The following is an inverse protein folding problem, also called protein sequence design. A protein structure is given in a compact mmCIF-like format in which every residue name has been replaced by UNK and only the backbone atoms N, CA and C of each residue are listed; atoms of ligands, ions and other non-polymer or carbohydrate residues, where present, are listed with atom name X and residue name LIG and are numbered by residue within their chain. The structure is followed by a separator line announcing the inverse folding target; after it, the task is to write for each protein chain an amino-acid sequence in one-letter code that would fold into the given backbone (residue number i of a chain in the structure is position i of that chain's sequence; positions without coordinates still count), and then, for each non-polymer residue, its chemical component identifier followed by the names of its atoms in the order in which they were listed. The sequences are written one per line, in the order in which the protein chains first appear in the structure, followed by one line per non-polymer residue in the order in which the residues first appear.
data_IF_224689297344
#
_entry.id   IF_224689297344
#
_cell.length_a   1.000
_cell.length_b   1.000
_cell.length_c   1.000
_cell.angle_alpha   90.00
_cell.angle_beta   90.00
_cell.angle_gamma   90.00
#
_symmetry.space_group_name_H-M   'P 1'
#
loop_
_entity.id
_entity.type
_entity.pdbx_description
1 polymer ?
#
# COMPACT_ATOMS: atom_id res chain seq x y z
N UNK A 1 -14.92 37.94 -11.13
CA UNK A 1 -15.53 36.77 -11.79
C UNK A 1 -14.31 35.73 -11.90
N UNK A 2 -14.82 34.25 -11.67
CA UNK A 2 -13.97 33.32 -11.38
C UNK A 2 -13.33 33.17 -12.97
N UNK A 3 -11.99 32.90 -13.76
CA UNK A 3 -11.98 32.74 -15.05
C UNK A 3 -11.80 31.27 -14.98
N UNK A 4 -12.97 30.41 -15.44
CA UNK A 4 -12.75 28.92 -15.61
C UNK A 4 -12.06 28.69 -17.10
N UNK A 5 -10.43 28.50 -16.77
CA UNK A 5 -9.70 27.78 -17.60
C UNK A 5 -9.93 26.33 -18.04
N UNK A 6 -10.20 26.29 -19.03
CA UNK A 6 -10.08 24.96 -19.87
C UNK A 6 -8.59 24.24 -20.13
N UNK A 7 -8.71 22.90 -18.69
CA UNK A 7 -7.78 22.13 -18.67
C UNK A 7 -7.69 20.92 -20.11
N UNK A 8 -6.01 20.48 -20.31
CA UNK A 8 -6.35 19.26 -21.21
C UNK A 8 -6.07 18.44 -19.57
N UNK A 9 -6.66 16.87 -19.50
CA UNK A 9 -6.48 16.21 -18.43
C UNK A 9 -4.74 15.86 -17.99
N UNK A 10 -3.48 16.29 -19.12
CA UNK A 10 -2.24 16.37 -18.64
C UNK A 10 -2.10 17.47 -17.69
N UNK A 11 -2.49 18.59 -17.93
CA UNK A 11 -2.53 19.97 -16.96
C UNK A 11 -3.23 19.82 -15.54
N UNK A 12 -4.68 18.98 -15.87
CA UNK A 12 -4.78 18.37 -14.81
C UNK A 12 -4.60 17.70 -13.83
N UNK A 13 -3.44 16.96 -14.33
CA UNK A 13 -2.67 15.94 -14.07
C UNK A 13 -1.43 16.43 -12.87
N UNK A 14 -1.31 17.56 -13.26
CA UNK A 14 -0.01 18.56 -13.05
C UNK A 14 -0.43 19.66 -11.81
N UNK A 15 -2.11 19.70 -11.87
CA UNK A 15 -2.24 20.38 -10.70
C UNK A 15 -2.37 19.58 -9.59
N UNK A 16 -3.28 18.31 -10.00
CA UNK A 16 -3.63 17.73 -8.80
C UNK A 16 -2.28 16.63 -8.30
N UNK A 17 -1.30 16.39 -8.75
CA UNK A 17 0.19 16.00 -8.37
C UNK A 17 -0.22 14.49 -8.90
N UNK A 18 -0.89 14.14 -9.72
CA UNK A 18 -1.03 12.67 -10.06
C UNK A 18 -0.96 12.53 -11.60
N UNK A 19 -1.18 10.74 -11.84
CA UNK A 19 -1.18 10.88 -13.07
C UNK A 19 -2.25 10.93 -13.96
N UNK A 20 -2.33 11.29 -15.49
CA UNK A 20 -3.35 11.63 -16.39
C UNK A 20 -4.47 10.12 -16.22
N UNK A 21 -3.86 9.18 -16.13
CA UNK A 21 -4.51 7.91 -16.10
C UNK A 21 -5.56 7.93 -14.86
N UNK A 22 -4.95 8.58 -13.39
CA UNK A 22 -5.89 8.99 -12.39
C UNK A 22 -7.11 9.82 -12.57
N UNK A 23 -6.53 11.41 -13.56
CA UNK A 23 -7.73 12.16 -13.88
C UNK A 23 -8.50 11.34 -15.11
N UNK A 24 -8.25 10.43 -15.71
CA UNK A 24 -9.29 10.03 -16.95
C UNK A 24 -10.28 9.52 -15.62
N UNK A 25 -9.63 8.39 -14.58
CA UNK A 25 -10.92 7.90 -13.89
C UNK A 25 -11.49 8.18 -13.01
N UNK A 26 -10.82 9.38 -12.42
CA UNK A 26 -11.30 10.46 -11.92
C UNK A 26 -12.95 11.22 -12.12
N UNK A 27 -12.35 11.38 -13.56
CA UNK A 27 -13.87 11.89 -14.87
C UNK A 27 -14.70 10.97 -14.99
N UNK A 28 -14.39 9.63 -15.74
CA UNK A 28 -15.10 8.58 -15.88
C UNK A 28 -15.98 7.75 -14.76
N UNK A 29 -15.58 8.07 -13.34
CA UNK A 29 -15.87 7.87 -12.36
C UNK A 29 -17.09 9.00 -11.73
N UNK A 30 -17.43 9.87 -12.40
CA UNK A 30 -18.02 11.32 -12.06
C UNK A 30 -17.31 12.51 -10.94
N UNK A 31 -16.45 11.34 -10.34
CA UNK A 31 -15.83 12.35 -9.03
C UNK A 31 -15.24 13.54 -9.45
N UNK A 32 -14.69 13.79 -10.36
CA UNK A 32 -13.60 14.68 -10.49
C UNK A 32 -15.03 15.67 -12.36
N UNK A 33 -15.21 16.95 -11.76
CA UNK A 33 -16.41 17.47 -12.86
C UNK A 33 -15.64 17.61 -14.66
N UNK A 34 -15.59 17.05 -15.57
CA UNK A 34 -15.28 16.69 -16.44
C UNK A 34 -15.83 16.69 -17.79
N UNK A 35 -15.64 16.74 -18.61
CA UNK A 35 -16.35 15.94 -19.66
C UNK A 35 -15.51 15.62 -20.86
N UNK A 36 -16.05 14.63 -21.65
CA UNK A 36 -14.62 13.71 -23.08
C UNK A 36 -15.59 14.53 -24.01
N UNK A 37 -14.72 15.07 -24.28
CA UNK A 37 -15.21 15.54 -26.10
C UNK A 37 -14.24 14.92 -27.04
N UNK A 38 -15.09 14.30 -27.73
CA UNK A 38 -14.20 13.09 -28.81
C UNK A 38 -13.43 12.29 -27.95
N UNK A 39 -12.29 12.02 -28.17
CA UNK A 39 -11.21 11.26 -27.59
C UNK A 39 -10.19 11.70 -26.43
N UNK A 40 -11.14 12.81 -26.10
CA UNK A 40 -9.76 13.83 -25.23
C UNK A 40 -11.17 14.44 -23.73
N UNK A 41 -10.24 14.15 -22.86
CA UNK A 41 -10.94 14.67 -21.60
C UNK A 41 -10.98 15.98 -21.36
N UNK A 42 -11.70 16.73 -20.89
CA UNK A 42 -11.17 18.27 -20.62
C UNK A 42 -12.16 18.81 -19.21
N UNK A 43 -11.36 19.19 -18.20
CA UNK A 43 -11.76 19.28 -17.10
C UNK A 43 -11.92 21.11 -17.05
N UNK A 44 -12.00 21.59 -16.00
CA UNK A 44 -11.97 23.10 -15.15
C UNK A 44 -10.73 23.46 -14.50
N UNK A 45 -10.16 24.49 -14.08
CA UNK A 45 -9.02 24.48 -12.71
C UNK A 45 -10.20 24.63 -12.02
N UNK A 46 -11.40 25.41 -11.84
CA UNK A 46 -12.43 25.85 -10.63
C UNK A 46 -12.69 23.82 -10.12
N UNK A 47 -13.07 23.05 -10.95
CA UNK A 47 -13.38 22.12 -10.75
C UNK A 47 -12.12 20.86 -9.82
N UNK A 48 -11.08 21.47 -10.50
CA UNK A 48 -9.57 20.82 -9.40
C UNK A 48 -9.81 21.29 -8.49
N UNK A 49 -9.71 22.56 -8.40
CA UNK A 49 -9.76 22.91 -7.16
C UNK A 49 -11.12 22.78 -6.28
N UNK A 50 -12.26 23.00 -6.84
CA UNK A 50 -13.17 22.38 -5.64
C UNK A 50 -13.36 20.95 -5.72
N UNK A 51 -12.62 20.06 -5.90
CA UNK A 51 -12.30 18.59 -6.03
C UNK A 51 -11.22 18.33 -4.49
N UNK A 52 -10.17 18.77 -4.56
CA UNK A 52 -9.45 19.51 -3.42
C UNK A 52 -9.88 20.04 -2.43
N UNK A 53 -11.14 20.94 -2.03
CA UNK A 53 -11.81 21.09 -1.31
C UNK A 53 -12.99 20.21 -0.43
N UNK A 54 -12.95 19.42 -1.03
CA UNK A 54 -14.34 18.93 -1.35
C UNK A 54 -13.85 17.22 -0.02
N UNK A 55 -14.99 17.37 1.11
CA UNK A 55 -14.77 16.73 2.31
C UNK A 55 -14.83 15.30 1.77
N UNK A 56 -14.28 14.31 0.61
CA UNK A 56 -14.50 13.38 0.74
C UNK A 56 -13.52 12.61 1.69
N UNK A 57 -14.43 11.74 2.37
CA UNK A 57 -13.89 10.33 3.44
C UNK A 57 -12.81 9.82 2.17
N UNK A 58 -11.46 9.95 3.31
CA UNK A 58 -10.58 9.06 2.35
C UNK A 58 -11.17 8.10 1.80
N UNK A 59 -11.77 7.45 0.52
CA UNK A 59 -11.90 5.94 0.72
C UNK A 59 -10.23 5.00 0.57
N UNK A 60 -10.55 4.29 1.55
CA UNK A 60 -9.30 3.68 2.01
C UNK A 60 -8.42 2.84 0.89
N UNK A 61 -7.52 3.17 0.83
CA UNK A 61 -6.86 2.41 -0.46
C UNK A 61 -6.50 0.95 -0.54
N UNK A 62 -6.88 0.70 0.69
CA UNK A 62 -7.13 -0.95 0.89
C UNK A 62 -8.41 -1.28 0.75
N UNK A 63 -9.20 -0.86 -0.09
CA UNK A 63 -10.42 -2.07 0.02
C UNK A 63 -10.20 -2.32 -1.53
N UNK A 64 -9.25 -2.85 -2.33
CA UNK A 64 -9.39 -4.62 -2.76
C UNK A 64 -10.23 -5.56 -1.50
N UNK A 65 -11.09 -6.30 -2.65
CA UNK A 65 -12.06 -6.78 -1.70
C UNK A 65 -11.54 -8.34 -1.51
N UNK A 66 -10.82 -8.66 0.06
CA UNK A 66 -9.77 -9.65 0.27
C UNK A 66 -11.09 -10.31 0.70
N UNK A 67 -11.76 -11.52 -0.35
CA UNK A 67 -12.35 -12.39 -0.25
C UNK A 67 -11.86 -13.01 0.89
N UNK A 68 -12.62 -13.12 1.92
CA UNK A 68 -12.16 -13.75 3.22
C UNK A 68 -11.05 -14.98 3.15
N UNK A 69 -10.14 -14.51 4.08
CA UNK A 69 -9.41 -15.63 4.47
C UNK A 69 -8.25 -15.83 3.47
N UNK A 70 -7.33 -15.25 3.28
CA UNK A 70 -6.22 -15.57 2.88
C UNK A 70 -4.97 -15.58 3.81
N UNK A 71 -5.26 -17.03 4.82
CA UNK A 71 -4.73 -17.41 5.76
C UNK A 71 -3.31 -17.22 5.96
N UNK A 72 -2.40 -16.65 5.88
CA UNK A 72 -1.05 -16.89 6.18
C UNK A 72 -0.41 -18.29 6.03
N UNK A 73 -1.00 -18.59 4.69
CA UNK A 73 0.04 -20.04 4.66
C UNK A 73 1.86 -19.88 4.95
N UNK A 74 1.81 -19.88 6.18
CA UNK A 74 3.16 -19.71 6.49
C UNK A 74 3.76 -21.33 6.01
N UNK A 75 4.96 -21.59 5.16
CA UNK A 75 5.44 -22.44 4.43
C UNK A 75 5.61 -24.10 5.45
N UNK A 76 4.50 -24.69 5.61
CA UNK A 76 4.67 -26.30 5.79
C UNK A 76 5.73 -26.51 5.21
N UNK A 77 7.32 -26.58 4.92
CA UNK A 77 8.13 -27.92 4.04
C UNK A 77 7.42 -29.07 4.48
N UNK A 78 6.88 -29.28 3.70
CA UNK A 78 7.11 -30.95 3.46
C UNK A 78 8.34 -31.49 3.43
N UNK A 79 9.22 -31.82 4.59
CA UNK A 79 10.38 -32.06 4.11
C UNK A 79 10.10 -33.71 4.67
N UNK A 80 10.23 -34.55 3.93
CA UNK A 80 10.11 -35.97 4.47
C UNK A 80 11.73 -36.63 4.63
N UNK A 81 12.09 -36.05 5.99
CA UNK A 81 13.21 -36.20 6.03
C UNK A 81 13.41 -37.34 6.93
N UNK A 82 14.78 -37.78 5.68
CA UNK A 82 14.97 -39.23 6.31
C UNK A 82 16.36 -39.14 7.55
N UNK A 83 16.40 -39.89 8.29
CA UNK A 83 17.05 -40.18 9.84
C UNK A 83 18.33 -39.04 10.02
N UNK A 84 18.87 -38.61 8.98
CA UNK A 84 19.66 -37.67 8.51
C UNK A 84 19.34 -36.14 9.36
N UNK A 85 18.31 -35.96 8.60
CA UNK A 85 17.52 -34.63 8.68
C UNK A 85 17.24 -34.11 10.37
N UNK A 86 16.54 -35.23 10.79
CA UNK A 86 15.89 -35.22 12.50
C UNK A 86 17.05 -34.91 13.46
N UNK A 87 18.28 -35.75 13.27
CA UNK A 87 19.76 -35.34 13.75
C UNK A 87 19.80 -34.20 14.11
N UNK A 88 20.00 -33.38 12.79
CA UNK A 88 20.15 -31.92 12.33
C UNK A 88 19.01 -31.21 13.10
N UNK A 89 18.06 -31.00 13.18
CA UNK A 89 16.79 -30.50 14.17
C UNK A 89 17.02 -30.41 15.11
N UNK A 90 17.34 -31.59 15.99
CA UNK A 90 17.61 -31.44 17.16
C UNK A 90 18.85 -30.85 17.79
N UNK A 91 19.56 -30.94 16.83
CA UNK A 91 21.33 -30.48 17.82
C UNK A 91 21.26 -28.70 17.48
N UNK A 92 19.96 -28.50 16.44
CA UNK A 92 19.51 -26.90 16.31
C UNK A 92 18.30 -26.10 17.17
N UNK A 93 18.10 -27.53 17.40
CA UNK A 93 17.07 -26.50 18.74
C UNK A 93 17.50 -26.85 20.12
N UNK A 94 18.85 -27.76 20.40
CA UNK A 94 19.66 -27.37 21.47
C UNK A 94 20.56 -26.63 21.45
N UNK A 95 21.66 -25.45 20.13
CA UNK A 95 21.89 -24.47 20.12
C UNK A 95 21.19 -23.59 20.63
N UNK A 96 19.74 -23.24 20.40
CA UNK A 96 18.97 -22.50 20.65
C UNK A 96 18.81 -22.28 22.04
N UNK A 97 18.64 -23.37 22.82
CA UNK A 97 18.05 -23.27 23.92
C UNK A 97 19.27 -22.95 25.37
N UNK A 98 20.77 -23.37 24.49
CA UNK A 98 21.39 -22.91 25.11
C UNK A 98 22.04 -21.58 24.80
N UNK A 99 21.55 -20.99 23.81
CA UNK A 99 21.77 -19.56 23.52
C UNK A 99 20.71 -18.67 24.40
N UNK A 100 19.50 -19.46 24.86
CA UNK A 100 19.00 -18.61 25.86
C UNK A 100 19.13 -18.49 27.23
N UNK A 101 20.09 -19.40 27.90
CA UNK A 101 20.53 -19.51 29.09
C UNK A 101 21.58 -18.94 29.52
N UNK A 102 22.33 -18.47 28.79
CA UNK A 102 23.73 -17.55 28.85
C UNK A 102 23.25 -16.28 28.95
N UNK A 103 22.70 -15.47 30.18
CA UNK A 103 22.88 -14.49 30.48
C UNK A 103 24.17 -14.29 30.97
N UNK A 104 24.93 -13.78 29.97
CA UNK A 104 26.29 -13.19 30.22
C UNK A 104 25.81 -11.39 30.92
N UNK A 105 26.20 -11.93 32.44
CA UNK A 105 26.07 -10.81 33.54
C UNK A 105 27.28 -9.50 32.94
N UNK A 106 26.30 -8.44 32.75
CA UNK A 106 26.76 -7.04 32.78
C UNK A 106 27.29 -6.56 34.17
N UNK A 107 28.54 -6.94 34.57
CA UNK A 107 28.79 -6.28 36.30
C UNK A 107 28.62 -5.01 35.93
N UNK A 108 27.97 -4.34 36.93
CA UNK A 108 27.86 -2.59 37.34
C UNK A 108 28.28 -2.81 38.53
N UNK A 109 29.33 -1.92 38.89
CA UNK A 109 30.16 -1.51 40.14
C UNK A 109 29.57 -0.19 40.17
N UNK A 110 28.66 0.17 41.54
CA UNK A 110 28.27 1.14 42.01
C UNK A 110 28.97 0.94 43.54
N UNK A 111 29.72 1.98 43.77
CA UNK A 111 30.18 2.65 45.53
C UNK A 111 30.38 4.13 45.28
#
# INVERSE_FOLDING_TARGET
MVEAKTLTARQAAELLITSPRTVYRLIDSGQLAGKKIGNKYRTTDVACIAYLHDPRDPVSASAGEHKGEILCQSPSEAASGTVISLRRQGKELDDLLVRGTRNKRRSCTTS
#
